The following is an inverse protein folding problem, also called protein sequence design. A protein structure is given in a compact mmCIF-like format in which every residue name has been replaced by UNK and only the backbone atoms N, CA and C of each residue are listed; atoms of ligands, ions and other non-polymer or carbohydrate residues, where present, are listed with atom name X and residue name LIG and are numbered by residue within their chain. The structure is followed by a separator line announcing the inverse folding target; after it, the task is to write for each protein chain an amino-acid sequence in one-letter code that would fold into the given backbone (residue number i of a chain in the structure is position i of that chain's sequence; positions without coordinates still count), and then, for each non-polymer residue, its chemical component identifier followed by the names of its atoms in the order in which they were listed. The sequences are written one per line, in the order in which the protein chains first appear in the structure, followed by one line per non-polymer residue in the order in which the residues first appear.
data_IF_471427824461
#
_entry.id   IF_471427824461
#
_cell.length_a   1.000
_cell.length_b   1.000
_cell.length_c   1.000
_cell.angle_alpha   90.00
_cell.angle_beta   90.00
_cell.angle_gamma   90.00
#
_symmetry.space_group_name_H-M   'P 1'
#
loop_
_entity.id
_entity.type
_entity.pdbx_description
1 polymer ?
#
# COMPACT_ATOMS: atom_id res chain seq x y z
N UNK A 1 -22.51 -0.97 5.37
CA UNK A 1 -22.41 0.08 5.30
C UNK A 1 -22.00 0.60 4.23
N UNK A 2 -22.67 2.08 3.51
CA UNK A 2 -22.23 2.14 1.63
C UNK A 2 -21.76 3.47 2.23
N UNK A 3 -20.80 3.62 0.81
CA UNK A 3 -19.31 4.73 0.50
C UNK A 3 -20.05 6.21 0.83
N UNK A 4 -19.88 6.60 1.47
CA UNK A 4 -19.58 8.10 1.42
C UNK A 4 -19.29 9.00 0.56
N UNK A 5 -19.60 9.19 -0.58
CA UNK A 5 -19.31 9.89 -2.05
C UNK A 5 -18.46 11.58 -1.50
N UNK A 6 -17.69 11.67 -1.65
CA UNK A 6 -16.82 13.25 -1.04
C UNK A 6 -16.36 13.99 -1.78
N UNK A 7 -16.68 14.86 -2.73
CA UNK A 7 -15.87 16.25 -3.52
C UNK A 7 -14.48 16.35 -3.05
N UNK A 8 -14.60 16.49 -1.50
CA UNK A 8 -13.43 17.42 -1.21
C UNK A 8 -12.74 16.25 0.12
N UNK A 9 -11.60 16.46 0.14
CA UNK A 9 -10.83 15.49 1.32
C UNK A 9 -11.08 16.59 2.53
N UNK A 10 -11.45 15.55 3.39
CA UNK A 10 -12.15 16.18 4.51
C UNK A 10 -10.82 16.01 5.93
N UNK A 11 -10.33 16.63 6.81
CA UNK A 11 -9.07 16.02 7.82
C UNK A 11 -7.67 16.13 6.97
N UNK A 12 -7.23 16.16 8.19
CA UNK A 12 -5.41 16.24 7.53
C UNK A 12 -4.43 14.91 7.65
N UNK A 13 -4.84 13.76 8.56
CA UNK A 13 -4.48 12.75 8.95
C UNK A 13 -4.75 11.45 8.53
N UNK A 14 -3.89 11.06 7.27
CA UNK A 14 -4.71 9.98 6.69
C UNK A 14 -3.68 8.82 6.52
N UNK A 15 -3.76 7.48 7.04
CA UNK A 15 -3.38 6.30 6.80
C UNK A 15 -2.65 5.68 5.39
N UNK A 16 -3.69 5.68 4.26
CA UNK A 16 -3.04 5.37 2.95
C UNK A 16 -4.59 6.29 2.29
N UNK A 17 -3.90 6.03 0.87
CA UNK A 17 -5.18 6.25 -0.61
C UNK A 17 -4.84 5.53 -0.89
N UNK A 18 -6.41 5.28 -1.59
CA UNK A 18 -6.35 4.32 -2.38
C UNK A 18 -6.87 5.05 -3.78
N UNK A 19 -6.27 4.22 -4.96
CA UNK A 19 -6.61 4.70 -6.15
C UNK A 19 -7.27 3.38 -7.21
N UNK A 20 -8.44 3.70 -7.80
CA UNK A 20 -8.56 2.98 -8.74
C UNK A 20 -9.11 3.55 -10.07
N UNK A 21 -8.79 2.65 -11.60
CA UNK A 21 -8.97 3.21 -12.58
C UNK A 21 -9.97 2.22 -13.36
N UNK A 22 -10.70 2.19 -13.98
CA UNK A 22 -11.64 1.46 -15.31
C UNK A 22 -10.68 0.29 -15.75
N UNK A 23 -9.78 1.01 -16.18
CA UNK A 23 -8.61 0.81 -17.06
C UNK A 23 -7.16 0.55 -16.88
N UNK A 24 -6.67 -0.40 -17.56
CA UNK A 24 -5.13 -0.63 -16.51
C UNK A 24 -4.24 0.39 -17.31
N UNK A 25 -4.63 0.88 -18.34
CA UNK A 25 -3.92 1.85 -19.50
C UNK A 25 -4.27 3.41 -18.22
N UNK A 26 -5.11 3.54 -17.99
CA UNK A 26 -5.38 4.96 -16.73
C UNK A 26 -4.37 4.85 -15.68
N UNK A 27 -4.86 3.44 -14.49
CA UNK A 27 -3.70 3.57 -13.42
C UNK A 27 -2.86 3.23 -13.56
N UNK A 28 -1.97 2.49 -15.14
CA UNK A 28 -0.28 2.35 -15.35
C UNK A 28 0.05 3.55 -15.32
N UNK A 29 -0.68 4.64 -16.40
CA UNK A 29 0.04 6.14 -16.46
C UNK A 29 -0.10 6.90 -14.91
N UNK A 30 -1.36 6.56 -13.99
CA UNK A 30 -0.79 7.04 -12.90
C UNK A 30 -0.13 6.47 -12.04
N UNK A 31 0.44 5.59 -12.05
CA UNK A 31 1.69 4.90 -11.68
C UNK A 31 2.81 5.14 -12.09
N UNK A 32 3.13 5.55 -13.12
CA UNK A 32 4.04 6.71 -13.42
C UNK A 32 4.52 7.79 -13.17
N UNK A 33 3.56 8.75 -13.32
CA UNK A 33 3.34 10.03 -12.52
C UNK A 33 3.61 9.66 -11.25
N UNK A 34 3.22 8.87 -9.91
CA UNK A 34 3.58 8.20 -8.66
C UNK A 34 5.68 8.14 -8.66
N UNK A 35 6.16 7.47 -10.20
CA UNK A 35 7.32 7.16 -10.04
C UNK A 35 8.04 8.68 -9.66
N UNK A 36 7.36 9.42 -10.71
CA UNK A 36 8.22 11.06 -10.51
C UNK A 36 7.88 11.70 -9.64
N UNK A 37 6.82 11.99 -9.09
CA UNK A 37 6.67 12.51 -7.51
C UNK A 37 7.53 11.56 -6.24
N UNK A 38 8.10 10.02 -5.99
CA UNK A 38 8.65 10.10 -5.52
C UNK A 38 9.95 10.78 -5.44
N UNK A 39 10.47 11.40 -6.58
CA UNK A 39 11.84 11.97 -6.43
C UNK A 39 12.00 12.89 -5.78
N UNK A 40 10.92 13.79 -5.15
CA UNK A 40 10.26 14.64 -4.58
C UNK A 40 9.88 14.64 -3.10
N UNK A 41 8.81 13.50 -2.90
CA UNK A 41 7.94 12.80 -1.98
C UNK A 41 8.37 11.44 -1.58
N UNK A 42 8.98 11.15 -0.13
CA UNK A 42 9.00 9.81 -0.17
C UNK A 42 7.67 9.04 0.43
N UNK A 43 7.37 8.10 -0.52
CA UNK A 43 6.15 7.33 -0.34
C UNK A 43 6.29 5.36 -0.59
N UNK A 44 5.38 4.78 0.42
CA UNK A 44 5.37 3.53 -0.26
C UNK A 44 3.89 3.44 -1.60
N UNK A 45 4.49 2.59 -2.43
CA UNK A 45 3.26 2.11 -3.27
C UNK A 45 3.43 0.33 -2.94
N UNK A 46 1.81 0.24 -3.18
CA UNK A 46 1.51 -1.27 -3.12
C UNK A 46 0.51 -1.36 -4.23
N UNK A 47 0.20 -2.39 -4.83
CA UNK A 47 -0.89 -2.83 -5.74
C UNK A 47 -1.51 -4.03 -5.31
N UNK A 48 -2.99 -4.31 -5.38
CA UNK A 48 -3.83 -5.64 -4.85
C UNK A 48 -4.46 -5.75 -5.82
N UNK A 49 -4.73 -5.04 -6.98
CA UNK A 49 -5.16 -5.70 -8.45
C UNK A 49 -4.62 -5.27 -9.58
N UNK A 50 -5.16 -5.49 -11.01
CA UNK A 50 -4.58 -4.76 -11.86
C UNK A 50 -4.96 -3.49 -12.14
N UNK A 51 -6.31 -3.13 -11.38
CA UNK A 51 -7.12 -1.92 -11.39
C UNK A 51 -6.20 -0.58 -10.14
N UNK A 52 -5.36 -1.14 -10.08
CA UNK A 52 -5.28 -0.36 -8.38
C UNK A 52 -3.94 0.13 -8.30
N UNK A 53 -3.47 1.23 -7.52
CA UNK A 53 -2.48 1.05 -6.61
C UNK A 53 -2.72 2.41 -4.99
N UNK A 54 -1.59 1.77 -4.63
CA UNK A 54 -2.19 2.48 -3.13
C UNK A 54 -0.93 2.70 -2.87
N UNK A 55 -1.44 3.80 -2.05
CA UNK A 55 0.06 5.01 -1.17
C UNK A 55 -0.14 4.64 0.23
N UNK A 56 0.91 4.70 0.93
CA UNK A 56 0.95 4.81 2.03
C UNK A 56 3.12 5.60 2.50
N UNK A 57 2.51 5.65 3.97
CA UNK A 57 4.01 6.30 3.73
C UNK A 57 4.75 5.55 4.04
N UNK A 58 6.24 5.93 3.76
CA UNK A 58 7.45 5.75 3.33
C UNK A 58 7.78 4.62 4.50
N UNK A 59 8.35 3.05 3.97
CA UNK A 59 8.56 2.30 4.52
C UNK A 59 7.54 1.76 5.37
N UNK A 60 6.36 2.00 4.93
CA UNK A 60 5.20 1.07 5.78
C UNK A 60 4.05 0.06 4.53
N UNK A 61 4.44 -1.15 5.04
CA UNK A 61 3.63 -2.29 4.13
C UNK A 61 3.34 -3.48 5.26
N UNK A 62 3.15 -4.39 4.27
CA UNK A 62 2.60 -5.72 5.38
C UNK A 62 3.57 -6.37 5.97
N UNK A 63 4.74 -6.42 5.46
CA UNK A 63 6.11 -6.91 5.82
C UNK A 63 6.73 -6.21 7.04
N UNK A 64 6.53 -5.03 6.98
CA UNK A 64 6.89 -3.96 8.01
C UNK A 64 6.11 -4.10 9.12
N UNK A 65 5.15 -4.60 9.38
CA UNK A 65 4.10 -4.25 10.07
C UNK A 65 4.14 -6.00 10.64
N UNK A 66 4.23 -7.01 9.99
CA UNK A 66 4.83 -8.33 10.58
C UNK A 66 6.08 -8.02 11.45
N UNK A 67 6.91 -7.56 10.75
CA UNK A 67 8.32 -7.03 11.35
C UNK A 67 8.16 -6.68 12.95
N UNK A 68 7.43 -5.37 12.53
CA UNK A 68 6.82 -4.62 13.82
C UNK A 68 5.92 -6.03 15.11
N UNK A 69 5.07 -6.53 14.69
CA UNK A 69 4.33 -7.65 15.48
C UNK A 69 5.56 -8.95 16.14
N UNK A 70 6.55 -9.65 15.30
CA UNK A 70 7.37 -10.44 15.73
C UNK A 70 7.97 -10.23 17.17
N UNK A 71 8.68 -8.89 16.47
CA UNK A 71 9.24 -8.16 17.52
C UNK A 71 8.70 -7.72 19.21
N UNK A 72 7.29 -7.13 18.84
CA UNK A 72 6.31 -7.38 19.96
C UNK A 72 6.51 -8.44 20.65
N UNK A 73 6.12 -9.17 20.79
CA UNK A 73 5.63 -10.67 20.95
C UNK A 73 7.08 -11.48 20.87
N UNK A 74 8.28 -11.14 20.77
CA UNK A 74 9.95 -12.12 21.01
C UNK A 74 9.76 -13.06 20.30
N UNK A 75 8.99 -12.90 18.81
CA UNK A 75 9.04 -14.47 18.38
C UNK A 75 10.28 -14.09 17.15
N UNK A 76 10.87 -14.95 16.37
CA UNK A 76 11.25 -15.63 15.31
C UNK A 76 10.87 -15.77 14.01
N UNK A 77 11.56 -14.70 12.86
CA UNK A 77 10.97 -15.08 11.76
C UNK A 77 11.03 -16.29 10.67
N UNK A 78 12.06 -16.91 11.50
CA UNK A 78 12.82 -18.00 11.43
C UNK A 78 11.51 -19.22 11.18
N UNK A 79 10.33 -19.09 12.75
CA UNK A 79 9.58 -19.35 13.19
C UNK A 79 8.23 -19.36 12.85
N UNK A 80 8.35 -18.44 11.32
CA UNK A 80 6.95 -17.25 10.81
C UNK A 80 6.99 -18.38 9.93
N UNK A 81 5.41 -18.29 9.43
CA UNK A 81 4.78 -18.61 8.19
C UNK A 81 4.13 -17.24 7.36
N UNK A 82 4.38 -17.03 5.97
CA UNK A 82 3.42 -16.22 5.45
C UNK A 82 2.71 -16.61 4.21
N UNK A 83 1.46 -16.04 4.41
CA UNK A 83 0.94 -16.59 3.13
C UNK A 83 0.12 -15.20 2.49
N UNK A 84 0.31 -15.29 1.33
CA UNK A 84 -0.55 -14.29 0.33
C UNK A 84 -0.85 -14.48 -0.70
N UNK A 85 -1.67 -14.00 -1.47
CA UNK A 85 -2.58 -14.27 -2.73
C UNK A 85 -2.12 -12.55 -3.91
N UNK A 86 -1.63 -11.87 -3.57
CA UNK A 86 -1.25 -10.54 -4.34
C UNK A 86 -0.16 -10.22 -4.52
N UNK A 87 0.16 -9.04 -5.11
CA UNK A 87 1.72 -8.01 -4.99
C UNK A 87 2.09 -7.52 -3.76
N UNK A 88 0.80 -7.10 -3.13
CA UNK A 88 1.44 -6.38 -1.80
C UNK A 88 1.79 -7.32 -0.59
N UNK A 89 1.60 -8.62 -0.73
CA UNK A 89 2.31 -9.95 0.27
C UNK A 89 3.80 -10.08 -0.46
N UNK A 90 4.02 -9.86 -1.38
CA UNK A 90 5.60 -10.39 -2.10
C UNK A 90 6.59 -9.94 -1.03
N UNK A 91 6.55 -8.48 0.11
CA UNK A 91 7.70 -8.26 0.56
C UNK A 91 7.80 -9.17 2.13
N UNK A 92 6.67 -10.22 2.13
CA UNK A 92 6.04 -11.06 3.67
C UNK A 92 7.19 -12.42 3.27
N UNK A 93 7.11 -12.40 1.64
CA UNK A 93 7.45 -14.23 1.40
C UNK A 93 8.80 -14.11 1.45
#
# INVERSE_FOLDING_TARGET
DEIAWKQHIEGSEFSKFYFFARTKEHINSWKKELVQLKQEIDFTTSTSSEHNVEIMVAGVNKATGVQQMLKGFGLAERETLAIGDSDNDLPML
#
